data_IF_646145521031
#
_entry.id   IF_646145521031
#
_cell.length_a   1.000
_cell.length_b   1.000
_cell.length_c   1.000
_cell.angle_alpha   90.00
_cell.angle_beta   90.00
_cell.angle_gamma   90.00
#
_symmetry.space_group_name_H-M   'P 1'
#
loop_
_entity.id
_entity.type
_entity.pdbx_description
1 polymer ?
#
# COMPACT_ATOMS: atom_id res chain seq x y z
N UNK A 1 16.60 6.01 -55.17
CA UNK A 1 14.82 6.11 -55.09
C UNK A 1 14.95 7.74 -54.59
N UNK A 2 13.89 8.11 -55.12
CA UNK A 2 13.44 9.60 -55.11
C UNK A 2 12.26 9.58 -54.08
N UNK A 3 12.10 10.57 -52.96
CA UNK A 3 11.27 10.44 -51.80
C UNK A 3 9.78 10.18 -52.38
N UNK A 4 9.44 10.47 -53.38
CA UNK A 4 7.86 9.85 -53.79
C UNK A 4 7.94 8.45 -53.97
N UNK A 5 8.82 7.69 -54.05
CA UNK A 5 9.10 6.37 -54.58
C UNK A 5 8.66 5.62 -53.33
N UNK A 6 9.69 6.16 -52.12
CA UNK A 6 9.92 5.68 -51.08
C UNK A 6 8.55 5.08 -50.15
N UNK A 7 8.05 6.75 -50.42
CA UNK A 7 6.40 7.14 -49.68
C UNK A 7 4.89 5.57 -50.43
N UNK A 8 5.73 5.82 -51.70
CA UNK A 8 4.80 4.45 -51.77
C UNK A 8 4.85 3.48 -52.13
N UNK A 9 5.93 2.73 -51.60
CA UNK A 9 6.35 1.84 -51.37
C UNK A 9 6.13 1.58 -49.82
N UNK A 10 6.21 2.65 -48.43
CA UNK A 10 5.95 2.78 -47.06
C UNK A 10 4.20 2.71 -47.26
N UNK A 11 3.28 3.12 -47.88
CA UNK A 11 1.97 2.48 -48.08
C UNK A 11 1.52 1.99 -48.17
N UNK A 12 2.43 0.90 -49.34
CA UNK A 12 1.86 -0.99 -50.22
C UNK A 12 2.29 -1.26 -48.95
N UNK A 13 3.27 -1.69 -47.64
CA UNK A 13 4.01 -2.24 -46.82
C UNK A 13 2.46 -2.00 -45.81
N UNK A 14 2.21 -1.03 -45.19
CA UNK A 14 1.08 -0.39 -44.21
C UNK A 14 -0.55 -1.03 -44.92
N UNK A 15 -0.70 -1.25 -46.18
CA UNK A 15 -1.76 -1.51 -46.69
C UNK A 15 -1.63 -3.00 -46.59
N UNK A 16 -0.44 -3.49 -46.63
CA UNK A 16 -0.57 -5.41 -46.98
C UNK A 16 -0.15 -5.41 -45.31
N UNK A 17 0.12 -5.32 -44.27
CA UNK A 17 0.04 -5.19 -42.57
C UNK A 17 -1.23 -5.28 -42.24
N UNK A 18 -2.37 -4.30 -42.46
CA UNK A 18 -3.64 -3.56 -42.31
C UNK A 18 -4.30 -4.98 -42.61
N UNK A 19 -3.97 -5.33 -44.11
CA UNK A 19 -4.90 -6.30 -44.50
C UNK A 19 -4.58 -7.93 -44.13
N UNK A 20 -3.57 -8.47 -43.76
CA UNK A 20 -3.27 -8.86 -42.51
C UNK A 20 -3.55 -9.07 -41.48
N UNK A 21 -3.79 -7.89 -40.62
CA UNK A 21 -4.20 -7.84 -39.01
C UNK A 21 -5.81 -8.53 -39.41
N UNK A 22 -6.94 -7.42 -40.14
CA UNK A 22 -8.29 -7.69 -40.42
C UNK A 22 -8.62 -9.02 -40.95
N UNK A 23 -7.83 -9.55 -41.45
CA UNK A 23 -7.74 -11.01 -41.98
C UNK A 23 -7.79 -12.02 -40.75
N UNK A 24 -6.93 -11.51 -39.91
CA UNK A 24 -6.55 -12.70 -38.39
C UNK A 24 -7.51 -12.10 -37.76
N UNK A 25 -8.21 -11.08 -37.59
CA UNK A 25 -8.98 -10.79 -36.89
C UNK A 25 -10.27 -11.30 -36.84
N UNK A 26 -10.80 -11.40 -38.40
CA UNK A 26 -11.90 -12.16 -38.46
C UNK A 26 -12.02 -13.74 -38.22
N UNK A 27 -10.68 -14.55 -38.03
CA UNK A 27 -10.20 -15.90 -37.77
C UNK A 27 -10.50 -16.13 -36.44
N UNK A 28 -9.97 -15.36 -35.45
CA UNK A 28 -10.19 -15.26 -33.95
C UNK A 28 -11.44 -14.91 -33.57
N UNK A 29 -12.65 -14.29 -33.87
CA UNK A 29 -13.72 -13.74 -33.32
C UNK A 29 -13.62 -13.01 -32.51
N UNK A 30 -14.95 -11.96 -32.77
CA UNK A 30 -14.57 -10.98 -31.18
C UNK A 30 -14.66 -11.72 -29.81
N UNK A 31 -13.56 -11.28 -28.98
CA UNK A 31 -13.24 -11.42 -27.46
C UNK A 31 -14.12 -11.20 -26.88
N UNK A 32 -15.01 -11.26 -26.17
CA UNK A 32 -16.02 -10.82 -25.02
C UNK A 32 -17.49 -10.53 -25.59
N UNK A 33 -18.16 -11.87 -25.79
CA UNK A 33 -19.64 -11.56 -26.06
C UNK A 33 -20.46 -12.83 -24.60
N UNK A 34 -19.88 -12.54 -23.22
CA UNK A 34 -20.65 -13.25 -22.24
C UNK A 34 -21.85 -12.48 -22.41
N UNK A 35 -23.04 -12.82 -22.73
CA UNK A 35 -24.53 -12.86 -22.27
C UNK A 35 -24.86 -11.67 -21.72
N UNK A 36 -25.23 -10.47 -22.15
CA UNK A 36 -25.95 -9.13 -21.70
C UNK A 36 -27.79 -10.06 -21.81
N UNK A 37 -27.73 -10.38 -20.37
CA UNK A 37 -29.05 -10.32 -19.57
C UNK A 37 -30.16 -9.48 -20.01
N UNK A 38 -31.25 -9.42 -19.95
CA UNK A 38 -32.29 -8.01 -20.43
C UNK A 38 -32.67 -7.41 -19.21
N UNK A 39 -32.69 -6.32 -19.59
CA UNK A 39 -33.27 -5.11 -18.34
C UNK A 39 -34.55 -5.52 -17.96
N UNK A 40 -34.70 -5.51 -16.68
CA UNK A 40 -36.72 -5.82 -16.36
C UNK A 40 -36.72 -4.24 -15.74
N UNK A 41 -38.03 -4.16 -16.13
CA UNK A 41 -38.75 -2.56 -16.36
C UNK A 41 -38.82 -2.09 -14.63
N UNK A 42 -38.24 -1.02 -14.31
CA UNK A 42 -39.25 -0.64 -13.25
C UNK A 42 -40.91 -0.58 -12.35
N UNK A 43 -41.01 -0.83 -11.55
CA UNK A 43 -42.62 -1.36 -11.57
C UNK A 43 -42.27 -0.56 -10.07
N UNK A 44 -43.69 0.71 -10.00
CA UNK A 44 -43.70 1.57 -8.97
C UNK A 44 -44.95 0.69 -7.85
N UNK A 45 -44.10 0.32 -6.75
CA UNK A 45 -45.51 0.45 -5.52
C UNK A 45 -45.05 1.12 -4.08
N UNK A 46 -46.00 1.99 -4.02
CA UNK A 46 -46.13 2.63 -2.43
C UNK A 46 -46.76 1.57 -1.74
N UNK A 47 -46.21 1.53 -0.46
CA UNK A 47 -46.50 1.27 0.99
C UNK A 47 -45.96 2.08 2.32
N UNK A 48 -47.46 3.02 2.56
CA UNK A 48 -47.43 2.97 3.86
C UNK A 48 -46.99 3.47 4.82
N UNK A 49 -46.92 4.96 5.64
CA UNK A 49 -47.38 5.21 6.80
C UNK A 49 -46.69 4.86 8.02
N UNK A 50 -46.17 5.87 8.30
CA UNK A 50 -46.34 6.44 10.41
C UNK A 50 -45.28 5.76 11.24
N UNK A 51 -44.69 6.96 11.84
CA UNK A 51 -44.47 6.93 13.26
C UNK A 51 -43.11 7.15 13.97
N UNK A 52 -43.17 9.06 14.37
CA UNK A 52 -42.42 9.55 15.44
C UNK A 52 -40.72 8.89 16.10
N UNK A 53 -40.37 10.03 16.10
CA UNK A 53 -39.51 10.21 17.71
C UNK A 53 -38.12 11.08 17.36
N UNK A 54 -38.53 12.24 17.55
CA UNK A 54 -37.52 13.11 18.04
C UNK A 54 -36.76 13.07 19.40
N UNK A 55 -35.55 12.65 19.44
CA UNK A 55 -34.71 12.65 20.78
C UNK A 55 -33.55 12.83 20.45
N UNK A 56 -33.00 14.27 20.64
CA UNK A 56 -31.29 14.49 21.19
C UNK A 56 -30.87 14.07 21.94
N UNK A 57 -30.13 13.55 22.03
CA UNK A 57 -28.64 13.25 23.16
C UNK A 57 -27.10 13.09 22.28
N UNK A 58 -26.23 13.58 23.41
CA UNK A 58 -24.72 13.84 22.55
C UNK A 58 -23.77 12.63 22.74
N UNK A 59 -22.65 12.56 21.91
CA UNK A 59 -22.01 11.69 22.13
C UNK A 59 -20.86 11.80 20.71
N UNK A 60 -20.25 12.25 20.99
CA UNK A 60 -19.15 12.21 20.20
C UNK A 60 -18.21 10.89 20.16
N UNK A 61 -18.49 10.29 18.70
CA UNK A 61 -18.14 9.08 18.29
C UNK A 61 -17.24 9.26 16.90
N UNK A 62 -15.84 8.69 17.15
CA UNK A 62 -14.88 8.97 16.26
C UNK A 62 -15.10 8.71 14.55
N UNK A 63 -15.10 9.43 13.71
CA UNK A 63 -15.44 9.66 12.08
C UNK A 63 -15.34 7.72 11.33
N UNK A 64 -16.13 7.36 11.97
CA UNK A 64 -16.56 5.99 10.52
C UNK A 64 -17.07 6.62 9.73
N UNK A 65 -15.86 6.71 8.68
CA UNK A 65 -16.71 7.12 7.48
C UNK A 65 -17.40 5.76 6.74
N UNK A 66 -18.92 5.60 6.63
CA UNK A 66 -19.37 4.70 6.01
C UNK A 66 -19.01 4.90 4.78
N UNK A 67 -17.79 3.96 4.08
CA UNK A 67 -18.03 4.20 2.45
C UNK A 67 -18.75 3.51 1.97
N UNK A 68 -19.75 3.82 0.48
CA UNK A 68 -20.09 3.53 0.01
C UNK A 68 -19.81 2.47 -0.90
N UNK A 69 -19.67 1.27 -0.80
CA UNK A 69 -19.77 0.37 -1.90
C UNK A 69 -19.15 0.71 -3.47
N UNK A 70 -17.54 1.10 -3.14
CA UNK A 70 -16.98 1.43 -4.60
C UNK A 70 -16.34 0.18 -4.33
N UNK A 71 -15.63 -0.32 -4.66
CA UNK A 71 -14.53 -1.29 -4.74
C UNK A 71 -13.07 -0.85 -4.32
N UNK A 72 -12.89 -0.70 -3.58
CA UNK A 72 -11.37 -0.12 -2.54
C UNK A 72 -10.18 -0.59 -3.03
N UNK A 73 -9.35 0.24 -4.08
CA UNK A 73 -8.75 -0.37 -4.77
C UNK A 73 -7.39 -0.49 -3.74
N UNK A 74 -6.02 -1.22 -3.71
CA UNK A 74 -5.23 -0.96 -2.59
C UNK A 74 -4.47 0.13 -2.84
N UNK A 75 -3.93 0.91 -1.72
CA UNK A 75 -3.07 1.54 -1.92
C UNK A 75 -2.28 1.53 -2.56
N UNK A 76 -1.19 2.77 -2.64
CA UNK A 76 0.34 2.38 -3.48
C UNK A 76 0.30 2.62 -5.14
N UNK A 77 -0.57 1.91 -5.19
CA UNK A 77 -0.76 1.00 -7.12
C UNK A 77 -0.24 2.05 -7.71
N UNK A 78 -1.09 3.55 -7.59
CA UNK A 78 -0.52 4.85 -8.50
C UNK A 78 0.33 5.59 -7.69
N UNK A 79 1.08 5.97 -9.16
CA UNK A 79 1.56 7.77 -8.79
C UNK A 79 0.38 8.59 -8.29
N UNK A 80 -0.62 8.74 -8.78
CA UNK A 80 -1.49 9.55 -9.31
C UNK A 80 -2.84 9.39 -8.70
N UNK A 81 -2.97 9.71 -7.60
CA UNK A 81 -4.96 9.46 -7.08
C UNK A 81 -5.35 10.26 -6.98
N UNK A 82 -6.69 11.04 -7.24
CA UNK A 82 -7.69 12.20 -6.56
C UNK A 82 -7.00 13.15 -6.63
N UNK A 83 -6.00 13.57 -7.81
CA UNK A 83 -5.59 15.31 -8.09
C UNK A 83 -4.01 15.35 -7.36
N UNK A 84 -3.42 14.45 -6.74
CA UNK A 84 -2.13 14.44 -6.05
C UNK A 84 -1.69 13.03 -7.02
N UNK A 85 -0.02 13.80 -6.56
CA UNK A 85 1.08 13.01 -7.58
C UNK A 85 2.19 13.03 -6.86
N UNK A 86 3.07 11.60 -6.39
CA UNK A 86 4.02 11.56 -5.78
C UNK A 86 5.55 11.71 -6.75
N UNK A 87 5.79 12.65 -6.99
CA UNK A 87 6.77 13.23 -7.67
C UNK A 87 8.46 12.99 -7.38
N UNK A 88 8.93 12.19 -7.67
CA UNK A 88 10.53 12.27 -7.22
C UNK A 88 11.43 13.24 -8.20
N UNK A 89 12.29 13.84 -7.26
CA UNK A 89 12.76 14.65 -8.25
C UNK A 89 14.06 13.77 -8.80
N UNK A 90 14.58 12.69 -8.95
CA UNK A 90 15.04 12.26 -9.75
C UNK A 90 14.63 10.54 -9.17
N UNK A 91 14.30 9.91 -10.38
CA UNK A 91 14.19 8.19 -10.56
C UNK A 91 15.11 7.47 -10.28
N UNK A 92 16.39 8.03 -10.74
CA UNK A 92 17.26 7.18 -10.70
C UNK A 92 18.22 7.52 -9.68
N UNK A 93 18.78 6.77 -8.94
CA UNK A 93 19.98 6.94 -7.65
C UNK A 93 20.89 5.73 -7.67
N UNK A 94 22.51 5.91 -7.46
CA UNK A 94 23.76 5.18 -7.22
C UNK A 94 23.27 4.59 -5.66
N UNK A 95 23.10 3.13 -6.04
CA UNK A 95 23.63 2.34 -4.88
C UNK A 95 24.24 2.54 -3.44
N UNK A 96 24.20 2.77 -2.38
CA UNK A 96 24.98 3.15 -1.28
C UNK A 96 24.22 3.21 0.16
N UNK A 97 24.88 3.19 1.05
CA UNK A 97 24.11 4.05 2.37
C UNK A 97 23.85 5.30 2.12
N UNK A 98 22.74 6.20 2.99
CA UNK A 98 22.41 7.25 3.33
C UNK A 98 22.21 8.04 2.19
N UNK A 99 21.68 7.73 0.61
CA UNK A 99 21.26 7.89 -0.71
C UNK A 99 20.38 9.40 -0.27
N UNK A 100 20.56 10.76 -0.52
CA UNK A 100 19.27 11.14 -0.38
C UNK A 100 18.26 10.85 -1.46
N UNK A 101 17.07 10.51 -0.70
CA UNK A 101 15.67 10.55 -1.63
C UNK A 101 15.42 12.29 -1.33
N UNK A 102 14.66 12.91 -2.79
CA UNK A 102 14.02 13.90 -2.84
C UNK A 102 12.86 14.06 -3.83
N UNK A 103 11.50 14.61 -2.74
CA UNK A 103 10.31 14.62 -4.24
C UNK A 103 9.34 15.82 -3.34
N UNK A 104 7.99 15.86 -4.28
CA UNK A 104 7.37 16.61 -3.63
C UNK A 104 5.94 15.60 -3.69
N UNK A 105 5.02 15.86 -2.96
CA UNK A 105 3.39 15.92 -3.59
C UNK A 105 3.00 16.86 -3.97
N UNK A 106 2.58 16.88 -5.33
CA UNK A 106 1.93 17.41 -6.14
C UNK A 106 0.36 17.68 -6.13
N UNK A 107 -0.27 18.86 -5.22
CA UNK A 107 -1.59 18.73 -4.95
C UNK A 107 -2.65 19.66 -6.49
N UNK A 108 -3.41 19.53 -6.76
CA UNK A 108 -4.70 20.40 -7.43
C UNK A 108 -3.75 22.31 -7.70
N UNK A 109 -2.98 22.42 -6.73
CA UNK A 109 -2.80 23.78 -6.96
C UNK A 109 -1.51 23.91 -6.48
N UNK A 110 -0.98 22.88 -6.73
CA UNK A 110 1.01 22.87 -6.85
C UNK A 110 1.20 22.34 -5.78
N UNK A 111 2.38 22.34 -5.11
CA UNK A 111 3.24 21.13 -4.25
C UNK A 111 2.35 21.14 -2.50
N UNK A 112 2.15 20.40 -2.85
CA UNK A 112 1.57 19.92 -0.85
C UNK A 112 2.24 20.60 0.41
N UNK A 113 1.27 21.90 0.85
CA UNK A 113 2.10 22.42 2.07
C UNK A 113 1.32 21.91 3.37
N UNK A 114 -0.03 21.64 3.47
CA UNK A 114 -0.56 21.53 4.55
C UNK A 114 -0.99 20.17 4.25
N UNK A 115 -0.56 19.08 5.42
CA UNK A 115 -0.68 17.89 5.95
C UNK A 115 -1.57 17.81 7.28
N UNK A 116 -1.95 17.10 7.36
CA UNK A 116 -2.96 16.11 9.12
C UNK A 116 -1.54 15.50 9.13
N UNK A 117 -1.51 15.58 10.93
CA UNK A 117 -0.55 15.09 11.43
C UNK A 117 -0.90 13.59 11.88
N UNK A 118 -0.49 12.34 11.58
CA UNK A 118 -0.71 10.85 11.91
C UNK A 118 -0.21 9.79 12.67
N UNK A 119 0.11 9.54 13.48
CA UNK A 119 1.27 8.62 14.28
C UNK A 119 2.19 9.57 14.15
N UNK A 120 2.10 10.73 14.88
CA UNK A 120 2.97 11.93 15.32
C UNK A 120 3.85 12.95 13.98
N UNK A 121 3.55 11.72 12.70
CA UNK A 121 4.03 12.54 11.70
C UNK A 121 2.90 12.78 10.84
N UNK A 122 3.43 13.94 9.70
CA UNK A 122 2.84 14.43 8.53
C UNK A 122 3.26 13.32 7.47
N UNK A 123 4.05 12.33 7.04
CA UNK A 123 4.06 11.94 5.96
C UNK A 123 4.96 10.23 6.31
N UNK A 124 4.38 9.32 5.98
CA UNK A 124 5.25 7.96 6.39
C UNK A 124 5.55 7.91 5.15
N UNK A 125 7.04 7.43 4.28
CA UNK A 125 7.79 7.05 3.44
C UNK A 125 8.27 5.71 3.89
N UNK A 126 7.63 5.03 2.83
CA UNK A 126 8.76 3.17 2.84
C UNK A 126 8.98 3.25 1.71
N UNK A 127 10.33 2.19 1.57
CA UNK A 127 10.74 2.03 0.95
C UNK A 127 10.81 0.76 0.92
N UNK A 128 10.92 -0.22 -0.76
CA UNK A 128 10.93 -1.57 -0.01
C UNK A 128 11.37 -2.28 -1.84
N UNK A 129 12.03 -2.90 -1.98
CA UNK A 129 12.56 -3.44 -3.31
C UNK A 129 11.27 -4.43 -4.32
N UNK A 130 10.92 -4.39 -5.50
CA UNK A 130 10.00 -4.76 -6.16
C UNK A 130 10.23 -6.26 -5.67
N UNK A 131 11.30 -6.99 -5.17
CA UNK A 131 11.42 -8.51 -4.87
C UNK A 131 11.08 -8.35 -3.45
N UNK A 132 10.27 -7.54 -2.73
CA UNK A 132 10.15 -7.67 -1.21
C UNK A 132 11.32 -8.05 -0.20
N UNK A 133 12.55 -7.66 -0.68
CA UNK A 133 13.59 -7.52 0.02
C UNK A 133 13.82 -6.33 0.35
N UNK A 134 14.87 -6.00 1.28
CA UNK A 134 15.38 -4.42 1.88
C UNK A 134 14.06 -3.35 1.32
N UNK A 135 13.51 -3.26 3.17
CA UNK A 135 12.55 -2.78 3.30
C UNK A 135 13.04 -1.85 4.52
N UNK A 136 12.55 -0.11 4.61
CA UNK A 136 12.94 0.83 5.21
C UNK A 136 11.64 1.66 5.51
N UNK A 137 11.34 2.09 6.62
CA UNK A 137 10.33 2.99 6.78
C UNK A 137 10.76 3.89 7.45
N UNK A 138 10.77 5.20 7.16
CA UNK A 138 11.17 6.62 7.65
C UNK A 138 10.34 7.59 7.49
N UNK A 139 10.58 9.14 8.31
CA UNK A 139 10.13 9.86 8.36
C UNK A 139 10.95 10.78 7.68
N UNK A 140 10.58 11.74 6.17
CA UNK A 140 10.87 12.68 5.62
C UNK A 140 11.10 13.50 6.07
N UNK A 141 11.97 14.76 5.99
CA UNK A 141 11.93 16.27 6.40
C UNK A 141 11.46 17.17 5.46
N UNK A 142 10.32 17.43 5.78
CA UNK A 142 10.08 18.54 4.47
C UNK A 142 9.99 20.05 4.39
N UNK A 143 11.04 20.42 3.34
CA UNK A 143 11.51 21.69 3.15
C UNK A 143 9.88 22.70 3.31
N UNK A 144 9.99 23.99 3.59
CA UNK A 144 9.00 25.24 3.16
C UNK A 144 8.44 25.35 1.92
N UNK A 145 9.09 24.92 0.82
CA UNK A 145 8.67 24.86 -0.79
C UNK A 145 7.81 23.27 -0.55
N UNK A 146 7.54 22.57 0.20
CA UNK A 146 6.85 21.27 -0.49
C UNK A 146 7.84 20.20 -0.09
N UNK A 147 8.92 20.46 -0.38
CA UNK A 147 9.83 19.55 -0.72
C UNK A 147 10.35 18.46 0.55
N UNK A 148 9.77 17.17 0.39
CA UNK A 148 10.20 15.83 0.89
C UNK A 148 12.12 15.61 1.00
N UNK A 149 12.76 15.26 1.84
CA UNK A 149 13.98 14.35 1.93
C UNK A 149 13.97 13.55 3.02
N UNK A 150 14.58 12.24 2.19
CA UNK A 150 15.06 11.04 3.57
C UNK A 150 16.47 10.50 2.90
N UNK A 151 17.10 10.01 3.96
CA UNK A 151 18.11 9.65 3.55
C UNK A 151 17.97 7.92 3.30
N UNK A 152 18.06 6.81 2.74
CA UNK A 152 17.73 5.48 2.32
C UNK A 152 19.03 4.65 1.86
N UNK A 153 19.16 3.52 2.73
CA UNK A 153 20.10 3.16 1.96
C UNK A 153 19.78 1.79 1.14
N UNK A 154 20.06 2.15 -0.03
CA UNK A 154 20.09 1.99 -1.55
C UNK A 154 20.91 0.52 -1.72
N UNK A 155 20.41 -0.66 -2.08
CA UNK A 155 20.73 -1.57 -3.28
C UNK A 155 20.39 -1.81 -4.24
N UNK A 156 21.49 -2.46 -4.96
CA UNK A 156 20.79 -2.40 -6.80
C UNK A 156 19.66 -3.20 -7.25
N UNK A 157 18.66 -2.48 -7.85
CA UNK A 157 17.57 -3.15 -7.69
C UNK A 157 16.29 -2.04 -8.07
N UNK A 158 15.17 -2.44 -8.23
CA UNK A 158 14.35 -1.60 -8.72
C UNK A 158 13.23 -1.43 -7.45
N UNK A 159 13.23 -0.41 -6.65
CA UNK A 159 12.58 0.38 -5.37
C UNK A 159 11.05 0.57 -6.02
N UNK A 160 10.29 0.45 -4.97
CA UNK A 160 8.95 1.08 -5.07
C UNK A 160 8.95 1.69 -3.46
N UNK A 161 8.57 3.13 -3.93
CA UNK A 161 8.41 4.21 -2.70
C UNK A 161 6.95 4.49 -2.79
N UNK A 162 6.41 4.21 -1.55
CA UNK A 162 5.33 4.71 -0.79
C UNK A 162 5.10 5.93 -0.08
N UNK A 163 4.05 6.81 -0.37
CA UNK A 163 3.96 7.85 0.73
C UNK A 163 2.42 7.79 0.76
N UNK A 164 2.53 7.65 2.39
CA UNK A 164 1.34 7.36 2.95
C UNK A 164 0.89 8.53 3.90
N UNK A 165 0.16 9.19 3.79
CA UNK A 165 -0.38 10.60 4.12
C UNK A 165 -1.80 10.79 4.29
N UNK A 166 -1.88 11.62 5.00
CA UNK A 166 -3.36 12.58 4.88
C UNK A 166 -3.45 14.11 5.07
N UNK A 167 -4.40 14.61 4.16
CA UNK A 167 -4.41 16.12 3.97
C UNK A 167 -6.07 16.47 3.63
N UNK A 168 -6.36 17.47 4.44
CA UNK A 168 -7.76 18.04 4.28
C UNK A 168 -8.68 17.08 4.88
N UNK A 169 -7.97 16.11 5.49
CA UNK A 169 -9.28 14.72 6.00
C UNK A 169 -9.20 13.50 5.30
N UNK A 170 -8.58 13.63 4.48
CA UNK A 170 -8.28 11.96 3.51
C UNK A 170 -6.91 11.75 3.54
N UNK A 171 -7.32 10.28 3.74
CA UNK A 171 -5.85 9.69 3.70
C UNK A 171 -5.30 9.20 2.21
N UNK A 172 -4.56 9.35 2.13
CA UNK A 172 -3.86 8.68 0.45
C UNK A 172 -2.39 8.09 0.79
N UNK A 173 -2.46 6.92 0.24
CA UNK A 173 -1.07 6.10 -0.11
C UNK A 173 -0.61 6.00 -1.70
N UNK A 174 0.28 6.89 -1.97
CA UNK A 174 0.43 7.07 -3.37
C UNK A 174 1.58 5.88 -3.53
N UNK A 175 2.14 5.67 -4.82
CA UNK A 175 3.47 5.02 -4.79
C UNK A 175 4.13 5.04 -5.99
N UNK A 176 5.77 5.15 -6.50
CA UNK A 176 6.51 5.46 -7.40
C UNK A 176 7.40 4.26 -7.56
N UNK A 177 8.50 4.48 -8.37
CA UNK A 177 9.60 3.49 -8.31
C UNK A 177 10.57 4.57 -8.92
N UNK A 178 11.60 4.20 -8.08
CA UNK A 178 13.40 4.59 -7.71
C UNK A 178 14.24 3.47 -8.31
N UNK A 179 14.87 3.76 -9.28
CA UNK A 179 15.56 2.75 -10.16
C UNK A 179 16.73 3.26 -9.49
N UNK A 180 17.47 1.66 -9.04
CA UNK A 180 19.06 1.44 -8.86
C UNK A 180 20.04 1.18 -9.49
N UNK A 181 20.60 1.19 -10.18
CA UNK A 181 21.34 0.63 -11.67
C UNK A 181 22.63 0.10 -10.13
N UNK A 182 22.59 -1.19 -10.84
CA UNK A 182 24.14 -2.28 -10.71
C UNK A 182 23.69 -3.62 -10.73
N UNK A 183 24.51 -4.51 -10.35
CA UNK A 183 23.91 -6.15 -10.64
C UNK A 183 23.00 -6.31 -9.49
N UNK A 184 21.59 -6.34 -10.13
CA UNK A 184 20.14 -7.39 -9.13
C UNK A 184 20.25 -8.18 -9.78
N UNK A 185 20.05 -9.27 -8.96
CA UNK A 185 19.39 -10.44 -9.09
C UNK A 185 18.35 -10.96 -7.95
N UNK A 186 16.88 -10.51 -8.57
CA UNK A 186 15.75 -10.70 -7.68
C UNK A 186 16.15 -11.92 -6.53
N UNK A 187 15.54 -11.82 -5.43
CA UNK A 187 15.14 -12.92 -4.48
C UNK A 187 14.09 -13.28 -4.56
N UNK A 188 13.48 -14.62 -4.23
CA UNK A 188 12.08 -15.39 -3.85
C UNK A 188 11.63 -14.84 -3.38
N UNK A 189 10.27 -14.91 -2.92
CA UNK A 189 9.87 -14.33 -1.26
C UNK A 189 9.83 -15.69 -0.63
N UNK A 190 10.40 -16.16 0.81
CA UNK A 190 10.26 -16.84 1.67
C UNK A 190 9.50 -16.98 1.87
N UNK A 191 9.29 -18.57 2.22
CA UNK A 191 7.81 -19.17 2.43
C UNK A 191 7.45 -18.76 3.54
N UNK A 192 5.83 -18.93 3.65
CA UNK A 192 5.08 -18.77 4.53
C UNK A 192 5.70 -18.89 6.08
N UNK A 193 5.85 -18.20 6.72
CA UNK A 193 6.16 -18.50 8.47
C UNK A 193 5.05 -17.59 9.69
N UNK A 194 4.88 -17.76 10.59
CA UNK A 194 4.42 -17.19 11.78
C UNK A 194 5.52 -16.75 12.42
N UNK A 195 6.53 -17.15 12.10
CA UNK A 195 7.73 -16.49 13.46
C UNK A 195 9.15 -16.34 12.35
N UNK A 196 9.45 -15.26 13.03
CA UNK A 196 10.68 -14.07 12.98
C UNK A 196 11.49 -13.56 13.61
N UNK A 197 12.69 -14.23 13.42
CA UNK A 197 13.88 -13.52 14.15
C UNK A 197 14.61 -11.94 13.76
N UNK A 198 14.82 -11.33 14.65
CA UNK A 198 15.82 -10.29 13.95
C UNK A 198 16.18 -9.92 15.35
N UNK A 199 17.45 -9.50 15.74
CA UNK A 199 18.54 -9.30 16.68
C UNK A 199 18.60 -9.75 17.83
N UNK A 200 18.11 -10.89 17.92
CA UNK A 200 18.06 -11.95 19.10
C UNK A 200 16.39 -11.78 20.14
N UNK A 201 15.61 -11.09 19.11
CA UNK A 201 14.54 -11.12 19.40
C UNK A 201 13.33 -12.27 18.45
N UNK A 202 12.61 -12.66 18.73
CA UNK A 202 11.87 -14.25 18.36
C UNK A 202 10.39 -13.13 18.47
N UNK A 203 9.57 -13.22 17.16
CA UNK A 203 8.25 -12.52 17.14
C UNK A 203 7.35 -13.58 16.39
N UNK A 204 6.06 -14.13 17.32
CA UNK A 204 5.08 -14.74 16.71
C UNK A 204 4.18 -14.20 16.13
N UNK A 205 3.58 -14.45 15.11
CA UNK A 205 2.27 -14.00 14.19
C UNK A 205 0.84 -15.01 14.95
N UNK A 206 -0.08 -14.41 15.74
CA UNK A 206 -1.20 -15.12 15.18
C UNK A 206 -1.97 -14.29 14.64
N UNK A 207 -3.04 -15.22 14.16
CA UNK A 207 -4.16 -14.69 12.80
C UNK A 207 -4.17 -15.07 12.06
N UNK A 208 -4.80 -15.06 10.88
CA UNK A 208 -3.96 -15.37 9.44
C UNK A 208 -5.12 -14.42 8.52
N UNK A 209 -4.86 -14.26 7.45
CA UNK A 209 -5.44 -12.78 6.32
C UNK A 209 -6.50 -13.75 5.69
N UNK A 210 -7.82 -13.23 5.59
CA UNK A 210 -8.72 -13.60 4.56
C UNK A 210 -9.25 -12.85 3.41
N UNK A 211 -9.19 -13.22 2.65
CA UNK A 211 -9.71 -12.38 1.18
C UNK A 211 -11.14 -11.67 1.15
N UNK A 212 -10.96 -9.86 1.51
CA UNK A 212 -11.91 -9.04 1.78
C UNK A 212 -12.56 -9.22 3.17
N UNK A 213 -11.93 -9.84 3.82
CA UNK A 213 -12.46 -10.04 4.94
C UNK A 213 -11.61 -9.24 6.02
N UNK A 214 -11.82 -8.18 7.32
CA UNK A 214 -11.15 -7.51 7.74
C UNK A 214 -10.98 -8.92 9.27
N UNK A 215 -9.36 -9.07 9.24
CA UNK A 215 -8.61 -10.31 9.81
C UNK A 215 -7.66 -9.47 11.26
N UNK A 216 -8.01 -9.59 12.47
CA UNK A 216 -7.21 -9.19 13.69
C UNK A 216 -5.89 -10.53 13.50
N UNK A 217 -5.06 -9.38 13.57
CA UNK A 217 -3.36 -9.96 13.52
C UNK A 217 -2.57 -9.57 14.62
N UNK A 218 -2.52 -10.62 15.38
CA UNK A 218 -1.74 -10.33 16.89
C UNK A 218 0.42 -10.96 16.35
N UNK A 219 1.35 -9.76 16.94
CA UNK A 219 2.47 -10.12 17.10
C UNK A 219 2.95 -9.86 18.73
N UNK A 220 3.58 -11.34 18.71
CA UNK A 220 4.14 -11.47 20.15
C UNK A 220 5.36 -10.84 20.40
N UNK A 221 6.35 -10.71 20.52
CA UNK A 221 7.67 -9.87 20.95
C UNK A 221 8.07 -10.71 22.09
N UNK A 222 9.22 -11.46 21.80
CA UNK A 222 10.33 -12.07 23.03
C UNK A 222 11.14 -12.01 22.97
N UNK A 223 11.90 -11.76 23.67
CA UNK A 223 13.41 -12.14 23.84
C UNK A 223 14.32 -13.05 24.71
N UNK A 224 14.87 -14.05 23.99
CA UNK A 224 15.38 -15.23 24.45
C UNK A 224 14.53 -16.10 25.37
N UNK A 225 13.42 -16.04 25.09
CA UNK A 225 12.34 -16.84 25.10
C UNK A 225 11.27 -16.08 26.41
N UNK A 226 11.76 -15.06 26.93
CA UNK A 226 10.99 -13.96 28.08
C UNK A 226 9.60 -13.19 27.13
N UNK A 227 8.76 -12.52 27.44
CA UNK A 227 8.06 -11.95 26.78
C UNK A 227 8.50 -10.82 26.85
N UNK A 228 8.37 -9.48 26.14
CA UNK A 228 8.99 -8.29 26.26
C UNK A 228 7.57 -7.28 26.44
N UNK A 229 7.79 -6.45 27.88
CA UNK A 229 6.92 -6.02 28.53
C UNK A 229 7.02 -4.35 28.19
N UNK A 230 7.68 -3.81 27.95
CA UNK A 230 8.02 -2.28 27.77
C UNK A 230 8.57 -1.96 26.70
N UNK A 231 8.13 -2.69 25.64
CA UNK A 231 8.15 -1.82 24.13
C UNK A 231 8.42 -0.40 24.46
N UNK A 232 9.33 0.49 23.44
CA UNK A 232 9.32 1.98 23.65
C UNK A 232 8.49 2.53 22.66
N UNK A 233 7.43 3.55 23.22
CA UNK A 233 6.65 4.24 22.20
C UNK A 233 7.27 4.81 20.62
N UNK A 234 7.17 4.02 19.97
CA UNK A 234 7.13 4.81 18.20
C UNK A 234 6.49 5.32 17.46
N UNK A 235 6.63 6.53 17.08
CA UNK A 235 5.29 7.24 16.23
C UNK A 235 3.94 6.63 16.58
N UNK A 236 4.18 7.30 17.78
CA UNK A 236 2.65 7.16 18.63
C UNK A 236 2.18 5.44 18.76
N UNK A 237 2.74 4.93 18.25
CA UNK A 237 2.32 3.26 19.13
C UNK A 237 3.39 2.21 19.11
N UNK A 238 3.15 0.97 19.53
CA UNK A 238 4.00 0.07 20.28
C UNK A 238 4.85 -0.80 18.98
N UNK A 239 4.17 -0.50 17.87
CA UNK A 239 4.54 -0.71 16.66
C UNK A 239 3.65 -0.74 15.43
N UNK A 240 4.30 -0.75 13.99
CA UNK A 240 4.06 0.14 12.89
C UNK A 240 3.85 -1.59 12.20
N UNK A 241 2.70 -1.68 11.34
CA UNK A 241 2.48 -3.12 10.46
C UNK A 241 2.45 -2.86 9.20
N UNK A 242 3.44 -2.74 7.84
CA UNK A 242 3.20 -2.73 6.73
C UNK A 242 3.08 -4.31 6.16
N UNK A 243 1.53 -4.30 5.07
CA UNK A 243 1.90 -5.94 4.81
C UNK A 243 1.57 -5.13 3.02
N UNK A 244 2.21 -6.28 2.28
CA UNK A 244 2.41 -5.68 0.75
C UNK A 244 2.36 -7.18 0.23
N UNK A 245 1.42 -6.99 -0.99
CA UNK A 245 1.07 -8.14 -2.10
C UNK A 245 2.68 -8.52 -2.46
N UNK A 246 2.61 -9.83 -2.71
CA UNK A 246 3.53 -10.20 -3.76
C UNK A 246 3.18 -9.60 -5.01
N UNK A 247 3.98 -9.64 -6.00
CA UNK A 247 4.34 -9.15 -7.39
C UNK A 247 3.69 -7.70 -7.53
N UNK A 248 2.59 -6.95 -7.38
CA UNK A 248 2.17 -5.56 -7.43
C UNK A 248 2.70 -4.80 -6.03
N UNK A 249 3.06 -5.37 -4.88
CA UNK A 249 2.99 -4.87 -3.72
C UNK A 249 1.79 -3.80 -3.46
N UNK A 250 1.03 -4.03 -3.42
CA UNK A 250 -0.32 -3.50 -3.52
C UNK A 250 -0.41 -3.47 -1.77
N UNK A 251 -0.32 -2.14 -1.31
CA UNK A 251 -0.41 -1.21 0.22
C UNK A 251 -1.73 -2.31 0.81
N UNK A 252 -1.56 -2.78 1.77
CA UNK A 252 -2.94 -2.79 2.97
C UNK A 252 -3.20 -2.33 3.78
N UNK A 253 -4.36 -1.82 4.05
CA UNK A 253 -4.59 -1.06 4.92
C UNK A 253 -4.78 -1.75 6.39
N UNK A 254 -3.83 -0.81 6.78
CA UNK A 254 -3.34 -1.35 8.53
C UNK A 254 -4.01 -0.72 9.56
N UNK A 255 -4.04 -0.95 10.36
CA UNK A 255 -4.07 -0.03 11.99
C UNK A 255 -4.20 -0.76 13.32
N UNK A 256 -3.50 -0.31 14.44
CA UNK A 256 -3.48 -0.88 15.54
C UNK A 256 -4.35 -0.92 16.32
N UNK A 257 -4.29 -1.65 17.27
CA UNK A 257 -5.63 -1.61 18.04
C UNK A 257 -5.49 -1.25 19.33
N UNK A 258 -5.26 0.29 19.82
CA UNK A 258 -4.77 0.88 20.79
C UNK A 258 -3.66 1.52 21.01
N UNK A 259 -3.09 2.63 21.90
CA UNK A 259 -2.10 3.69 21.41
C UNK A 259 -1.67 3.76 22.72
N UNK A 260 0.26 3.93 22.93
CA UNK A 260 0.25 4.78 24.10
C UNK A 260 -0.02 5.76 24.98
N UNK A 261 -0.42 5.32 26.45
CA UNK A 261 -0.83 6.41 27.17
C UNK A 261 -2.48 6.52 26.78
N UNK A 262 -3.25 5.29 25.86
CA UNK A 262 -5.24 5.23 26.16
C UNK A 262 -5.37 4.72 27.53
N UNK A 263 -4.36 4.17 28.27
CA UNK A 263 -4.62 3.48 29.63
C UNK A 263 -5.29 2.52 30.06
N UNK A 264 -5.24 1.45 28.60
CA UNK A 264 -5.62 0.13 28.54
C UNK A 264 -4.49 -0.43 27.85
N UNK A 265 -4.09 0.15 26.65
CA UNK A 265 -2.73 -0.44 25.95
C UNK A 265 -1.50 -1.01 26.73
N UNK A 266 -0.79 -2.12 27.01
CA UNK A 266 -0.02 -2.42 27.47
C UNK A 266 0.97 -2.07 26.74
N UNK A 267 2.19 -1.92 26.88
CA UNK A 267 3.85 -1.94 26.24
C UNK A 267 4.18 -3.38 25.67
N UNK A 268 3.17 -4.08 25.02
CA UNK A 268 3.56 -5.42 24.90
C UNK A 268 2.93 -6.35 25.91
N UNK A 269 3.73 -8.12 25.30
CA UNK A 269 4.15 -8.30 24.48
C UNK A 269 3.51 -8.73 22.97
N UNK A 270 1.85 -8.39 23.24
CA UNK A 270 1.51 -8.56 22.04
C UNK A 270 0.59 -6.70 21.38
N UNK A 271 1.10 -6.88 20.39
CA UNK A 271 1.06 -5.68 19.21
C UNK A 271 -0.13 -6.32 18.49
N UNK A 272 -1.48 -5.84 18.39
CA UNK A 272 -2.80 -6.22 17.60
C UNK A 272 -2.92 -5.43 16.54
N UNK A 273 -3.18 -5.43 15.36
CA UNK A 273 -3.48 -4.90 13.78
C UNK A 273 -4.98 -5.38 13.03
N UNK A 274 -5.60 -5.12 12.64
CA UNK A 274 -6.58 -4.99 11.65
C UNK A 274 -6.26 -4.96 10.13
N UNK A 275 -6.53 -5.70 9.37
CA UNK A 275 -5.92 -5.39 8.15
C UNK A 275 -6.89 -6.26 7.07
N UNK A 276 -7.11 -5.92 6.38
CA UNK A 276 -8.23 -6.39 5.32
C UNK A 276 -7.11 -6.55 4.05
N UNK A 277 -7.40 -7.55 3.59
CA UNK A 277 -6.20 -8.88 1.92
C UNK A 277 -7.59 -8.20 0.72
N UNK A 278 -7.24 -7.30 -0.25
CA UNK A 278 -8.13 -7.44 -1.17
C UNK A 278 -8.29 -8.44 -1.73
N UNK A 279 -7.44 -9.53 -1.82
CA UNK A 279 -7.45 -10.87 -2.62
C UNK A 279 -6.71 -11.99 -2.18
N UNK A 280 -6.88 -13.43 -2.49
CA UNK A 280 -6.34 -14.14 -1.95
C UNK A 280 -5.12 -14.12 -2.73
N UNK A 281 -3.44 -14.02 -2.08
CA UNK A 281 -2.80 -14.02 -2.95
C UNK A 281 -1.70 -14.31 -1.34
N UNK A 282 0.03 -14.15 -1.87
CA UNK A 282 1.28 -14.02 -0.41
C UNK A 282 0.81 -12.95 -0.59
N UNK A 283 1.62 -12.27 0.89
CA UNK A 283 1.89 -10.96 1.69
C UNK A 283 2.94 -11.13 2.32
N UNK A 284 3.98 -10.09 1.99
CA UNK A 284 5.33 -9.80 2.93
C UNK A 284 4.64 -8.80 4.04
N UNK A 285 4.99 -8.91 5.45
CA UNK A 285 4.27 -8.03 6.13
C UNK A 285 5.42 -7.88 6.77
N UNK A 286 5.98 -6.78 7.34
CA UNK A 286 6.94 -5.56 8.05
C UNK A 286 6.43 -5.23 9.33
N UNK A 287 7.04 -5.66 10.14
CA UNK A 287 6.22 -5.28 11.57
C UNK A 287 8.07 -5.00 12.59
N UNK A 288 7.34 -3.32 12.06
CA UNK A 288 8.28 -2.78 13.08
C UNK A 288 8.05 -2.22 14.46
N UNK A 289 9.38 -2.41 15.62
CA UNK A 289 8.88 -2.24 17.13
C UNK A 289 10.30 -1.51 17.72
N UNK A 290 10.42 -1.05 18.61
CA UNK A 290 11.01 -0.22 19.04
C UNK A 290 11.08 -1.16 20.67
N UNK A 291 12.52 -1.25 21.17
CA UNK A 291 13.21 -1.72 22.37
C UNK A 291 13.88 -1.11 22.76
N UNK A 292 14.92 -0.54 24.19
CA UNK A 292 15.72 -0.28 24.12
C UNK A 292 15.88 1.06 22.96
N UNK A 293 15.30 1.78 22.88
CA UNK A 293 15.96 2.88 22.10
C UNK A 293 16.14 2.34 20.18
N UNK A 294 15.97 1.02 20.07
CA UNK A 294 16.33 0.40 18.46
C UNK A 294 15.26 -0.52 17.78
N UNK A 295 14.61 0.98 16.81
CA UNK A 295 13.84 0.54 15.79
C UNK A 295 13.99 -1.19 15.16
N UNK A 296 13.13 -2.29 15.10
CA UNK A 296 13.57 -2.68 14.46
C UNK A 296 12.30 -4.10 13.74
N UNK A 297 12.68 -4.54 12.15
CA UNK A 297 11.56 -4.93 11.68
C UNK A 297 11.55 -6.29 11.73
N UNK A 298 10.73 -6.93 12.00
CA UNK A 298 10.64 -8.72 11.89
C UNK A 298 9.63 -8.79 10.53
N UNK A 299 10.32 -9.64 9.70
CA UNK A 299 9.45 -10.28 8.10
C UNK A 299 8.67 -11.27 8.27
N UNK A 300 7.59 -11.21 7.60
CA UNK A 300 7.06 -12.52 7.69
C UNK A 300 6.05 -12.56 6.45
N UNK A 301 6.55 -13.89 5.52
CA UNK A 301 5.67 -14.50 4.26
C UNK A 301 4.41 -14.83 4.95
N UNK A 302 3.17 -14.14 4.42
CA UNK A 302 1.73 -14.89 5.07
C UNK A 302 0.66 -15.84 3.74
N UNK A 303 -0.44 -15.88 3.63
CA UNK A 303 -0.44 -16.16 2.82
C UNK A 303 -1.81 -15.94 2.47
N UNK A 304 -2.55 -15.18 2.38
CA UNK A 304 -4.21 -14.96 2.26
C UNK A 304 -4.84 -16.07 1.54
N UNK A 305 -6.25 -16.63 1.88
CA UNK A 305 -6.91 -17.26 1.84
C UNK A 305 -8.00 -16.83 0.80
N UNK A 306 -8.96 -17.25 -0.07
CA UNK A 306 -10.19 -17.27 -0.12
C UNK A 306 -11.54 -17.20 0.72
N UNK A 307 -11.87 -16.31 1.40
CA UNK A 307 -12.85 -16.36 2.32
C UNK A 307 -13.81 -17.60 1.83
N UNK A 308 -13.79 -18.63 2.76
CA UNK A 308 -14.64 -19.38 2.74
C UNK A 308 -15.89 -19.17 3.07
N UNK A 309 -16.66 -18.90 2.30
CA UNK A 309 -18.40 -19.10 2.26
C UNK A 309 -18.79 -20.08 3.03
#
# INVERSE_FOLDING_TARGET
MNAPAKLGVYALCLAGAFGLAAGAGRIVGPIGEDEAAPAAAHAEEESGMDGHGDTAAEGEAGGHAEESGGEHLPGGLMVSDRGYTFALTADTLPAGPDRPVSFTIEGPDGPVTEYDVEHEQELHLIAVRRDLTGYQHVHPVRAADGTWSAPLDLTSGDWKLFADFSTGGEALTLGTDLSVPGDYQPAALPAPSTTAEVDGYTVTLDGHLDAGVESKLTLSVSRDGVPVTDLDPYLGAYGHLVALRDGDLAYLHVHPEGEPGDGVTPPGPDVSFFATAASAADYRLFFDFEHDGVVRTAEFTVTAEEAHS
#
